data_IF_608170271616
#
_entry.id   IF_608170271616
#
_cell.length_a   1.000
_cell.length_b   1.000
_cell.length_c   1.000
_cell.angle_alpha   90.00
_cell.angle_beta   90.00
_cell.angle_gamma   90.00
#
_symmetry.space_group_name_H-M   'P 1'
#
loop_
_entity.id
_entity.type
_entity.pdbx_description
1 polymer ?
#
# COMPACT_ATOMS: atom_id res chain seq x y z
N UNK A 1 -54.24 -17.81 -9.55
CA UNK A 1 -53.71 -16.85 -8.69
C UNK A 1 -52.15 -17.67 -7.50
N UNK A 2 -51.83 -18.49 -7.48
CA UNK A 2 -51.28 -19.49 -6.75
C UNK A 2 -49.55 -19.44 -6.90
N UNK A 3 -48.91 -19.17 -7.38
CA UNK A 3 -47.39 -19.28 -7.50
C UNK A 3 -46.53 -18.18 -7.26
N UNK A 4 -47.23 -16.77 -6.49
CA UNK A 4 -46.51 -15.67 -5.90
C UNK A 4 -45.70 -16.11 -4.86
N UNK A 5 -46.40 -16.88 -3.65
CA UNK A 5 -45.84 -17.05 -2.37
C UNK A 5 -44.77 -18.06 -2.35
N UNK A 6 -44.20 -18.73 -2.99
CA UNK A 6 -42.92 -19.44 -2.72
C UNK A 6 -41.46 -18.94 -3.22
N UNK A 7 -41.44 -17.58 -3.88
CA UNK A 7 -40.20 -16.94 -4.22
C UNK A 7 -39.91 -16.69 -3.59
N UNK A 8 -40.76 -15.53 -2.71
CA UNK A 8 -40.37 -14.85 -1.41
C UNK A 8 -39.80 -15.64 0.13
N UNK A 9 -39.85 -17.18 0.56
CA UNK A 9 -39.98 -17.46 1.72
C UNK A 9 -38.50 -18.17 1.05
N UNK A 10 -37.89 -18.18 -0.51
CA UNK A 10 -36.29 -18.69 -1.10
C UNK A 10 -35.23 -17.60 -0.63
N UNK A 11 -36.02 -16.50 -0.37
CA UNK A 11 -34.47 -15.23 -0.80
C UNK A 11 -34.34 -14.86 0.99
N UNK A 12 -35.31 -15.31 1.64
CA UNK A 12 -34.74 -14.67 3.09
C UNK A 12 -34.21 -15.69 3.93
N UNK A 13 -34.08 -17.06 3.34
CA UNK A 13 -33.40 -18.13 4.13
C UNK A 13 -31.61 -17.76 3.91
N UNK A 14 -31.20 -17.37 2.75
CA UNK A 14 -29.64 -16.78 2.92
C UNK A 14 -29.02 -16.11 3.46
N UNK A 15 -29.94 -15.56 4.83
CA UNK A 15 -29.23 -14.41 5.50
C UNK A 15 -28.76 -14.88 7.03
N UNK A 16 -28.65 -16.08 6.97
CA UNK A 16 -28.03 -16.65 7.96
C UNK A 16 -26.95 -17.00 8.32
N UNK A 17 -25.92 -16.14 9.30
CA UNK A 17 -24.59 -16.63 9.92
C UNK A 17 -23.52 -17.11 8.63
N UNK A 18 -23.01 -15.78 8.51
CA UNK A 18 -21.84 -15.74 8.57
C UNK A 18 -21.09 -14.78 10.09
N UNK A 19 -21.67 -15.27 11.49
CA UNK A 19 -20.46 -14.81 11.44
C UNK A 19 -19.27 -15.83 11.95
N UNK A 20 -18.06 -15.77 10.66
CA UNK A 20 -17.02 -15.82 11.26
C UNK A 20 -16.55 -15.56 12.68
N UNK A 21 -16.88 -15.96 13.88
CA UNK A 21 -15.48 -15.79 14.84
C UNK A 21 -13.85 -15.76 14.17
N UNK A 22 -13.47 -14.35 13.70
CA UNK A 22 -12.56 -14.53 13.27
C UNK A 22 -11.39 -14.78 14.71
N UNK A 23 -11.11 -16.29 14.18
CA UNK A 23 -9.59 -16.73 14.98
C UNK A 23 -8.37 -16.27 14.71
N UNK A 24 -8.11 -15.31 15.16
CA UNK A 24 -6.76 -14.70 14.78
C UNK A 24 -5.81 -16.13 14.69
N UNK A 25 -5.55 -15.72 13.60
CA UNK A 25 -3.91 -16.98 13.08
C UNK A 25 -2.64 -15.93 12.79
N UNK A 26 -1.91 -16.65 13.74
CA UNK A 26 -0.56 -15.49 13.40
C UNK A 26 -0.41 -15.76 12.13
N UNK A 27 0.19 -15.24 10.87
CA UNK A 27 0.70 -14.76 9.94
C UNK A 27 1.79 -13.99 9.18
N UNK A 28 2.39 -14.83 7.97
CA UNK A 28 3.18 -13.75 7.18
C UNK A 28 2.43 -13.06 6.17
N UNK A 29 2.55 -12.06 6.12
CA UNK A 29 1.91 -11.39 4.57
C UNK A 29 3.01 -10.39 3.73
N UNK A 30 3.38 -11.07 2.64
CA UNK A 30 4.89 -10.72 1.81
C UNK A 30 3.60 -9.91 0.63
N UNK A 31 3.90 -8.73 0.40
CA UNK A 31 3.54 -7.58 -1.17
C UNK A 31 4.38 -6.96 -1.51
N UNK A 32 3.59 -5.87 -2.49
CA UNK A 32 4.26 -5.11 -3.21
C UNK A 32 4.24 -4.41 -4.56
N UNK A 33 4.93 -3.86 -5.36
CA UNK A 33 4.36 -2.98 -6.67
C UNK A 33 5.84 -2.47 -7.24
N UNK A 34 5.83 -2.35 -8.70
CA UNK A 34 6.99 -2.11 -9.18
C UNK A 34 6.15 -0.64 -10.04
N UNK A 35 6.90 0.41 -10.51
CA UNK A 35 6.82 1.02 -11.21
C UNK A 35 7.63 1.88 -12.41
N UNK A 36 7.19 1.98 -13.21
CA UNK A 36 8.33 1.82 -14.83
C UNK A 36 7.30 3.40 -15.46
N UNK A 37 8.20 4.16 -15.89
CA UNK A 37 8.44 5.37 -16.25
C UNK A 37 8.75 5.50 -17.83
N UNK A 38 8.23 5.53 -18.53
CA UNK A 38 8.90 5.91 -20.00
C UNK A 38 7.92 7.53 -20.26
N UNK A 39 9.54 8.15 -20.77
CA UNK A 39 9.40 9.43 -20.61
C UNK A 39 10.03 10.44 -21.98
N UNK A 40 8.76 10.86 -22.85
CA UNK A 40 9.34 11.41 -24.22
C UNK A 40 9.03 12.67 -23.66
N UNK A 41 10.66 13.35 -24.57
CA UNK A 41 10.46 15.21 -24.67
C UNK A 41 11.17 15.55 -25.60
N UNK A 42 10.78 16.80 -26.40
CA UNK A 42 11.21 17.05 -27.21
C UNK A 42 11.51 18.54 -26.84
N UNK A 43 13.24 19.04 -27.05
CA UNK A 43 13.58 20.00 -26.50
C UNK A 43 13.09 21.33 -28.00
N UNK A 44 13.33 22.63 -27.18
CA UNK A 44 13.19 23.92 -28.47
C UNK A 44 14.01 23.07 -29.71
N UNK A 45 14.92 22.53 -29.86
CA UNK A 45 15.56 22.64 -30.90
C UNK A 45 14.83 21.33 -32.21
N UNK A 46 13.65 20.79 -31.23
CA UNK A 46 13.07 19.69 -32.42
C UNK A 46 13.96 18.23 -31.73
N UNK A 47 14.80 17.69 -31.31
CA UNK A 47 15.63 16.97 -30.77
C UNK A 47 14.66 16.23 -29.72
N UNK A 48 14.40 15.03 -30.21
CA UNK A 48 13.50 13.91 -29.41
C UNK A 48 14.37 13.02 -28.75
N UNK A 49 13.77 13.27 -27.20
CA UNK A 49 14.71 12.21 -26.39
C UNK A 49 13.54 10.78 -25.80
N UNK A 50 13.79 9.68 -25.38
CA UNK A 50 12.71 8.86 -24.96
C UNK A 50 14.09 7.85 -23.92
N UNK A 51 13.53 8.21 -22.74
CA UNK A 51 14.00 7.55 -21.42
C UNK A 51 12.94 6.66 -20.69
N UNK A 52 13.56 5.03 -20.88
CA UNK A 52 12.40 4.69 -19.75
C UNK A 52 13.49 4.25 -18.56
N UNK A 53 12.70 4.30 -17.15
CA UNK A 53 13.27 4.05 -15.86
C UNK A 53 12.87 3.36 -15.36
N UNK A 54 13.32 2.32 -14.50
CA UNK A 54 12.83 1.19 -13.80
C UNK A 54 12.74 2.13 -12.44
N UNK A 55 11.21 2.82 -11.89
CA UNK A 55 11.97 4.07 -11.20
C UNK A 55 12.28 3.59 -9.55
N UNK A 56 10.38 2.64 -9.66
CA UNK A 56 11.00 2.12 -7.83
C UNK A 56 9.85 0.52 -7.82
N UNK A 57 10.82 -0.09 -7.13
CA UNK A 57 10.24 -1.67 -6.73
C UNK A 57 10.11 -1.66 -5.19
N UNK A 58 9.06 -1.48 -4.71
CA UNK A 58 8.80 -2.06 -3.17
C UNK A 58 8.05 -3.06 -2.93
N UNK A 59 8.72 -4.03 -1.80
CA UNK A 59 8.41 -5.31 -1.16
C UNK A 59 8.27 -4.93 0.23
N UNK A 60 6.76 -5.44 1.09
CA UNK A 60 6.25 -5.42 1.91
C UNK A 60 6.37 -6.52 2.73
N UNK A 61 6.77 -6.23 3.42
CA UNK A 61 7.12 -7.50 4.58
C UNK A 61 5.97 -7.50 6.11
N UNK A 62 5.20 -7.93 6.35
CA UNK A 62 4.15 -7.66 7.68
C UNK A 62 4.26 -9.47 7.87
N UNK A 63 4.37 -9.52 10.13
CA UNK A 63 4.04 -10.60 10.47
C UNK A 63 3.22 -10.34 11.63
N UNK A 64 2.22 -10.99 11.99
CA UNK A 64 1.60 -10.80 12.77
C UNK A 64 1.85 -11.95 13.93
N UNK A 65 2.22 -11.33 15.46
CA UNK A 65 2.65 -12.72 15.89
C UNK A 65 1.32 -12.98 17.00
N UNK A 66 0.46 -11.69 17.33
CA UNK A 66 -0.73 -11.83 17.92
C UNK A 66 -1.54 -10.69 17.77
N UNK A 67 -3.20 -10.86 18.14
CA UNK A 67 -4.03 -10.19 17.95
C UNK A 67 -3.53 -8.61 18.09
N UNK A 68 -2.27 -8.44 19.05
CA UNK A 68 -2.41 -6.90 19.59
C UNK A 68 -0.64 -6.64 18.60
N UNK A 69 -0.19 -8.05 18.71
CA UNK A 69 1.84 -7.55 18.29
C UNK A 69 1.99 -7.94 16.66
N UNK A 70 2.55 -7.13 15.86
CA UNK A 70 2.94 -7.13 14.98
C UNK A 70 3.61 -6.07 14.10
N UNK A 71 4.71 -7.02 13.17
CA UNK A 71 5.92 -6.41 12.63
C UNK A 71 5.13 -5.83 11.01
N UNK A 72 5.97 -4.53 10.75
CA UNK A 72 5.21 -4.12 9.15
C UNK A 72 6.89 -3.76 9.09
N UNK A 73 7.25 -3.69 7.76
CA UNK A 73 8.75 -3.17 7.28
C UNK A 73 8.24 -2.84 5.51
N UNK A 74 8.90 -2.14 4.88
CA UNK A 74 9.18 -1.41 3.90
C UNK A 74 10.51 -1.23 3.14
N UNK A 75 10.59 -2.06 2.10
CA UNK A 75 11.74 -2.05 1.34
C UNK A 75 11.56 -0.98 -0.12
N UNK A 76 12.32 -0.43 -0.05
CA UNK A 76 12.13 0.34 -1.86
C UNK A 76 13.85 0.51 -2.29
N UNK A 77 13.48 -0.07 -3.70
CA UNK A 77 14.39 -0.31 -4.63
C UNK A 77 14.29 0.71 -5.47
N UNK A 78 15.22 2.09 -5.62
CA UNK A 78 14.97 3.02 -6.53
C UNK A 78 16.02 3.64 -7.72
N UNK A 79 15.77 3.34 -8.80
CA UNK A 79 16.69 3.88 -9.82
C UNK A 79 17.65 2.49 -10.45
N UNK A 80 17.45 1.33 -10.14
CA UNK A 80 18.74 0.35 -9.69
C UNK A 80 19.41 0.07 -11.05
N UNK A 81 18.72 0.24 -12.51
CA UNK A 81 18.94 0.41 -13.45
C UNK A 81 20.06 1.34 -14.12
N UNK A 82 20.10 2.11 -13.11
CA UNK A 82 21.19 3.54 -13.29
C UNK A 82 22.30 3.95 -12.14
N UNK A 83 23.45 4.53 -12.90
CA UNK A 83 24.26 4.67 -12.00
C UNK A 83 23.64 6.00 -10.80
N UNK A 84 23.82 5.33 -9.56
CA UNK A 84 23.44 6.43 -8.48
C UNK A 84 21.92 5.36 -7.56
N UNK A 85 21.36 4.36 -8.52
CA UNK A 85 20.40 3.39 -8.15
C UNK A 85 20.75 3.37 -6.14
N UNK A 86 19.04 3.65 -5.68
CA UNK A 86 19.23 3.17 -4.03
C UNK A 86 18.37 2.32 -3.11
N UNK A 87 19.22 1.62 -1.91
CA UNK A 87 18.08 0.85 -1.72
C UNK A 87 18.11 1.21 0.01
N UNK A 88 16.66 1.46 0.06
CA UNK A 88 16.09 2.33 1.16
C UNK A 88 15.06 1.64 1.70
N UNK A 89 15.46 1.48 3.27
CA UNK A 89 14.85 0.82 4.15
C UNK A 89 13.76 1.92 4.44
N UNK A 90 12.50 2.37 4.04
CA UNK A 90 12.06 3.66 4.16
C UNK A 90 10.85 3.32 5.56
N UNK A 91 10.54 2.16 6.26
CA UNK A 91 9.78 1.34 7.21
C UNK A 91 10.07 -0.17 7.97
N UNK A 92 10.86 -0.07 9.19
CA UNK A 92 10.83 -1.27 9.98
C UNK A 92 10.58 -0.80 11.23
N UNK A 93 9.42 -1.76 11.38
CA UNK A 93 8.47 -1.37 13.07
C UNK A 93 7.93 -2.20 13.54
N UNK A 94 8.19 -2.72 15.08
CA UNK A 94 7.01 -3.54 15.96
C UNK A 94 5.73 -2.05 16.62
N UNK A 95 4.22 -2.76 15.80
CA UNK A 95 3.03 -2.40 16.12
C UNK A 95 2.99 -2.83 17.31
N UNK A 96 1.82 -2.45 18.30
CA UNK A 96 1.03 -2.63 19.53
C UNK A 96 0.00 -2.13 19.56
N UNK A 97 -0.97 -2.66 19.75
CA UNK A 97 -2.36 -2.19 19.65
C UNK A 97 -3.32 -2.99 20.53
N UNK A 98 -4.19 -1.86 21.32
CA UNK A 98 -5.76 -2.43 22.01
C UNK A 98 -6.61 -1.44 21.35
N UNK A 99 -7.86 -1.61 22.09
CA UNK A 99 -8.74 -0.97 21.82
C UNK A 99 -9.27 0.64 22.17
N UNK A 100 -7.97 0.58 22.82
CA UNK A 100 -8.23 2.08 23.77
C UNK A 100 -6.74 3.06 23.52
N UNK A 101 -5.39 2.25 22.91
CA UNK A 101 -4.38 2.94 22.47
C UNK A 101 -3.39 1.86 21.75
N UNK A 102 -2.04 2.00 20.79
CA UNK A 102 -1.15 1.79 21.01
C UNK A 102 0.29 2.62 20.66
N UNK A 103 0.96 1.55 20.38
CA UNK A 103 2.11 2.34 19.72
C UNK A 103 3.08 1.71 18.79
N UNK A 104 4.31 1.93 18.41
CA UNK A 104 4.76 1.82 17.17
C UNK A 104 6.50 2.12 17.78
N UNK A 105 7.17 1.60 17.12
CA UNK A 105 8.81 1.63 17.56
C UNK A 105 9.60 0.55 16.90
N UNK A 106 9.93 1.46 15.70
CA UNK A 106 11.54 1.61 14.98
C UNK A 106 11.78 2.56 13.55
N UNK A 107 12.33 1.89 12.77
CA UNK A 107 11.85 2.76 11.73
C UNK A 107 10.11 3.63 11.24
N UNK A 108 10.07 4.57 11.23
CA UNK A 108 8.51 4.64 11.25
C UNK A 108 8.32 5.91 10.30
N UNK A 109 7.31 6.19 9.62
CA UNK A 109 7.42 6.98 8.18
C UNK A 109 6.12 8.01 9.30
N UNK A 110 6.68 9.19 10.10
CA UNK A 110 5.86 9.90 10.69
C UNK A 110 4.75 10.81 10.00
N UNK A 111 3.21 10.20 10.34
CA UNK A 111 2.09 11.06 10.07
C UNK A 111 1.93 12.45 10.18
N UNK A 112 3.04 12.95 9.63
CA UNK A 112 2.94 14.94 9.28
C UNK A 112 2.50 14.92 8.49
N UNK A 113 1.34 15.60 8.30
CA UNK A 113 0.05 16.12 7.46
C UNK A 113 -0.63 15.07 6.39
N UNK A 114 -1.39 15.90 5.56
CA UNK A 114 -2.50 14.62 4.97
C UNK A 114 -1.87 13.78 3.91
N UNK A 115 -0.80 14.08 3.35
CA UNK A 115 0.36 13.72 2.48
C UNK A 115 1.27 12.41 2.84
N UNK A 116 1.48 12.36 4.05
CA UNK A 116 3.02 11.87 3.95
C UNK A 116 2.53 10.09 4.71
N UNK A 117 1.62 10.10 4.98
CA UNK A 117 0.56 8.87 5.17
C UNK A 117 0.06 8.25 3.46
N UNK A 118 -0.25 8.73 2.94
CA UNK A 118 -0.46 8.90 1.17
C UNK A 118 0.78 9.02 -0.06
N UNK A 119 1.57 9.26 0.38
CA UNK A 119 2.76 9.35 -0.66
C UNK A 119 2.90 8.23 -1.27
N UNK A 120 2.08 7.06 -0.96
CA UNK A 120 2.53 6.17 -2.48
C UNK A 120 1.88 6.51 -3.78
N UNK A 121 2.64 5.91 -4.79
CA UNK A 121 2.10 6.39 -6.08
C UNK A 121 0.85 5.78 -6.10
N UNK A 122 0.31 4.42 -5.91
CA UNK A 122 -0.76 4.12 -6.34
C UNK A 122 -2.04 4.84 -5.39
N UNK A 123 -1.63 5.59 -4.41
CA UNK A 123 -2.27 6.92 -3.64
C UNK A 123 -3.19 8.21 -3.91
N UNK A 124 -2.49 8.78 -5.14
CA UNK A 124 -2.24 9.19 -5.78
C UNK A 124 -3.24 9.53 -7.19
N UNK A 125 -3.69 10.31 -7.38
CA UNK A 125 -4.35 10.86 -8.90
C UNK A 125 -3.59 10.92 -9.91
N UNK A 126 -2.40 11.21 -9.67
CA UNK A 126 -1.78 11.96 -10.86
C UNK A 126 -0.31 10.84 -11.15
N UNK A 127 0.59 11.23 -11.95
CA UNK A 127 1.53 9.81 -12.22
C UNK A 127 2.92 10.80 -11.44
N UNK A 128 2.77 12.17 -10.88
CA UNK A 128 3.69 12.50 -10.33
C UNK A 128 3.50 12.65 -8.70
N UNK A 129 4.15 12.91 -7.41
CA UNK A 129 3.46 13.01 -6.25
C UNK A 129 3.77 14.85 -6.34
N UNK A 130 2.40 15.17 -6.04
CA UNK A 130 1.95 16.49 -5.62
C UNK A 130 2.87 17.77 -5.38
N UNK A 131 3.23 18.49 -6.07
CA UNK A 131 4.53 19.76 -6.28
C UNK A 131 4.94 20.28 -4.26
N UNK A 132 3.49 20.40 -3.83
CA UNK A 132 3.86 20.67 -2.63
C UNK A 132 3.83 19.60 -1.49
N UNK A 133 3.91 18.07 -2.11
CA UNK A 133 4.73 17.35 -1.03
C UNK A 133 6.52 16.80 -1.41
N UNK A 134 6.33 18.11 -2.24
CA UNK A 134 8.36 17.80 -2.59
C UNK A 134 9.08 18.78 -1.64
N UNK A 135 8.18 19.65 -0.76
CA UNK A 135 8.97 20.63 -0.48
C UNK A 135 8.64 21.11 0.95
N UNK A 136 7.98 20.02 2.03
CA UNK A 136 7.82 19.80 3.22
C UNK A 136 8.29 18.97 3.93
#
# INVERSE_FOLDING_TARGET
MKNKLSIIACTVACFTFLSADEFFEAGTTIGGYGELHWNQAEDESGEKSNKLDFHRFIIYYGHNWTEKWSFKSEVELEHNFLPGGELELEQAYVNYHTDKWGFQGGVILPTAGLINEYHEPPLFLSVERPTYSKYI
#
